data_IF_804101940775
#
_entry.id   IF_804101940775
#
_cell.length_a   1.000
_cell.length_b   1.000
_cell.length_c   1.000
_cell.angle_alpha   90.00
_cell.angle_beta   90.00
_cell.angle_gamma   90.00
#
_symmetry.space_group_name_H-M   'P 1'
#
loop_
_entity.id
_entity.type
_entity.pdbx_description
1 polymer ?
#
# COMPACT_ATOMS: atom_id res chain seq x y z
N UNK A 1 3.48 -4.84 -7.68
CA UNK A 1 3.99 -4.32 -9.46
C UNK A 1 5.64 -4.22 -8.37
N UNK A 2 5.97 -3.38 -7.64
CA UNK A 2 6.93 -3.28 -7.00
C UNK A 2 7.80 -4.24 -7.16
N UNK A 3 7.21 -5.23 -6.04
CA UNK A 3 7.42 -6.98 -5.55
C UNK A 3 7.99 -7.26 -6.96
N UNK A 4 6.95 -8.05 -7.82
CA UNK A 4 7.47 -8.65 -9.31
C UNK A 4 8.86 -7.78 -10.05
N UNK A 5 9.02 -6.25 -9.83
CA UNK A 5 10.23 -5.71 -10.32
C UNK A 5 11.61 -6.21 -9.65
N UNK A 6 11.00 -6.15 -8.10
CA UNK A 6 11.93 -6.15 -7.48
C UNK A 6 13.20 -7.33 -7.19
N UNK A 7 11.56 -8.85 -7.88
CA UNK A 7 12.16 -10.02 -8.06
C UNK A 7 12.86 -10.35 -9.34
N UNK A 8 12.76 -9.08 -10.15
CA UNK A 8 13.13 -9.11 -11.67
C UNK A 8 14.74 -8.67 -11.53
N UNK A 9 14.73 -7.66 -10.74
CA UNK A 9 16.30 -6.88 -10.50
C UNK A 9 17.00 -7.58 -9.83
N UNK A 10 16.64 -8.73 -8.89
CA UNK A 10 17.40 -9.50 -8.20
C UNK A 10 17.91 -10.90 -8.81
N UNK A 11 17.56 -11.02 -9.96
CA UNK A 11 18.63 -11.59 -10.91
C UNK A 11 19.67 -10.73 -11.63
N UNK A 12 19.47 -9.37 -11.42
CA UNK A 12 20.86 -9.07 -12.14
C UNK A 12 22.19 -9.26 -11.24
N UNK A 13 23.27 -8.66 -12.08
CA UNK A 13 24.64 -8.78 -10.99
C UNK A 13 24.57 -7.39 -10.93
N UNK A 14 25.42 -7.73 -9.41
CA UNK A 14 25.97 -6.21 -8.57
C UNK A 14 26.48 -5.16 -9.30
N UNK A 15 27.03 -5.34 -10.26
CA UNK A 15 27.70 -4.40 -10.90
C UNK A 15 27.35 -3.44 -12.20
N UNK A 16 26.18 -3.55 -12.15
CA UNK A 16 24.95 -3.23 -12.91
C UNK A 16 24.66 -1.69 -12.59
N UNK A 17 24.70 -0.97 -14.11
CA UNK A 17 24.53 0.26 -13.61
C UNK A 17 22.79 0.30 -13.85
N UNK A 18 22.09 0.94 -12.68
CA UNK A 18 20.67 0.78 -12.59
C UNK A 18 20.41 2.13 -12.72
N UNK A 19 18.63 2.33 -13.31
CA UNK A 19 18.20 4.07 -13.32
C UNK A 19 17.02 4.11 -12.82
N UNK A 20 16.59 4.91 -11.96
CA UNK A 20 15.34 5.16 -11.30
C UNK A 20 14.65 5.70 -11.66
N UNK A 21 13.66 5.64 -12.38
CA UNK A 21 12.54 6.81 -12.49
C UNK A 21 11.97 7.50 -11.34
N UNK A 22 11.84 9.09 -11.92
CA UNK A 22 11.49 9.95 -10.87
C UNK A 22 10.72 11.11 -11.66
N UNK A 23 9.41 10.73 -12.13
CA UNK A 23 8.62 11.41 -12.20
C UNK A 23 8.90 11.53 -13.96
N UNK A 24 9.17 12.35 -14.97
CA UNK A 24 9.49 12.09 -16.39
C UNK A 24 11.23 11.70 -16.53
N UNK A 25 12.13 11.73 -15.36
CA UNK A 25 13.29 11.46 -15.55
C UNK A 25 13.68 10.05 -14.76
N UNK A 26 15.42 10.29 -15.39
CA UNK A 26 15.69 8.61 -14.80
C UNK A 26 17.01 9.00 -14.54
N UNK A 27 17.20 8.57 -13.19
CA UNK A 27 18.45 8.99 -12.60
C UNK A 27 19.57 7.71 -11.96
N UNK A 28 20.32 8.06 -12.49
CA UNK A 28 21.51 6.83 -11.92
C UNK A 28 21.14 6.33 -10.56
N UNK A 29 21.17 5.19 -10.53
CA UNK A 29 21.13 4.49 -8.72
C UNK A 29 21.57 3.26 -8.48
N UNK A 30 22.49 2.91 -7.20
CA UNK A 30 23.29 1.76 -7.25
C UNK A 30 22.12 0.49 -6.89
N UNK A 31 22.50 -0.63 -7.44
CA UNK A 31 21.51 -1.51 -7.09
C UNK A 31 20.54 -1.88 -5.94
N UNK A 32 21.72 -1.55 -4.79
CA UNK A 32 21.12 -1.88 -3.46
C UNK A 32 20.55 -1.09 -2.66
N UNK A 33 20.81 0.57 -3.19
CA UNK A 33 20.05 1.86 -2.58
C UNK A 33 18.22 1.57 -3.56
N UNK A 34 18.22 1.02 -4.70
CA UNK A 34 17.11 0.94 -5.34
C UNK A 34 16.07 0.08 -5.10
N UNK A 35 16.59 -1.43 -4.64
CA UNK A 35 16.03 -2.46 -3.85
C UNK A 35 15.72 -2.09 -2.19
N UNK A 36 16.27 -1.70 -1.31
CA UNK A 36 15.73 -0.79 -0.24
C UNK A 36 15.04 0.27 -0.47
N UNK A 37 14.85 1.07 -1.43
CA UNK A 37 13.65 2.04 -1.22
C UNK A 37 12.39 0.99 -1.78
N UNK A 38 12.63 -0.07 -3.05
CA UNK A 38 11.34 -0.62 -3.51
C UNK A 38 11.22 -1.12 -2.20
N UNK A 39 11.66 -1.88 -1.08
CA UNK A 39 11.36 -2.52 0.50
C UNK A 39 10.41 -1.24 1.48
N UNK A 40 11.14 -0.28 1.30
CA UNK A 40 10.26 0.89 1.67
C UNK A 40 9.11 0.88 1.73
N UNK A 41 8.84 1.11 -0.32
CA UNK A 41 7.88 1.56 -1.12
C UNK A 41 6.46 0.04 -0.54
N UNK A 42 7.07 -0.88 -0.22
CA UNK A 42 6.42 -2.08 -0.13
C UNK A 42 5.43 -1.61 1.48
N UNK A 43 6.71 -2.06 2.54
CA UNK A 43 6.48 -1.58 3.51
C UNK A 43 4.89 -0.17 4.20
N UNK A 44 5.56 0.86 3.37
CA UNK A 44 4.58 2.10 3.60
C UNK A 44 3.06 1.69 3.03
N UNK A 45 3.10 1.15 1.86
CA UNK A 45 2.12 0.08 0.97
C UNK A 45 1.07 -0.24 2.08
N UNK A 46 1.59 -1.17 2.51
CA UNK A 46 1.26 -2.45 3.49
C UNK A 46 0.46 -1.85 4.57
N UNK A 47 1.18 -0.85 5.06
CA UNK A 47 0.74 -0.03 6.40
C UNK A 47 -0.44 0.45 5.82
N UNK A 48 -0.53 1.39 5.13
CA UNK A 48 -1.38 2.38 4.62
C UNK A 48 -2.86 1.36 4.24
N UNK A 49 -2.99 0.03 3.44
CA UNK A 49 -3.73 -0.87 3.75
C UNK A 49 -4.48 -1.28 4.77
N UNK A 50 -3.24 -1.35 5.96
CA UNK A 50 -4.12 -1.74 7.34
C UNK A 50 -4.61 -0.73 7.76
N UNK A 51 -4.39 0.53 7.19
CA UNK A 51 -5.09 1.75 7.82
C UNK A 51 -6.55 1.65 7.33
N UNK A 52 -6.26 1.38 6.23
CA UNK A 52 -7.68 1.60 5.40
C UNK A 52 -8.56 0.26 6.21
N UNK A 53 -7.92 -0.38 6.19
CA UNK A 53 -8.95 -1.95 6.57
C UNK A 53 -9.63 -1.59 8.00
N UNK A 54 -8.66 -1.04 8.89
CA UNK A 54 -9.17 -0.51 9.90
C UNK A 54 -10.06 0.46 10.27
N UNK A 55 -10.12 1.34 9.34
CA UNK A 55 -11.06 2.54 8.79
C UNK A 55 -12.12 1.65 8.19
N UNK A 56 -12.12 1.07 7.14
CA UNK A 56 -13.21 0.25 6.35
C UNK A 56 -14.34 -0.42 7.55
N UNK A 57 -13.76 -1.18 8.42
CA UNK A 57 -14.30 -1.98 9.58
C UNK A 57 -15.03 -1.37 10.25
N UNK A 58 -14.37 -0.11 10.83
CA UNK A 58 -14.82 0.90 11.78
C UNK A 58 -16.19 1.59 11.32
N UNK A 59 -16.00 2.22 9.78
CA UNK A 59 -17.28 3.14 9.42
C UNK A 59 -18.66 1.78 9.11
N UNK A 60 -17.96 0.69 8.53
CA UNK A 60 -19.15 -0.90 8.69
C UNK A 60 -20.03 -1.11 9.93
N UNK A 61 -19.03 -1.16 10.77
CA UNK A 61 -20.09 -1.14 12.26
C UNK A 61 -21.38 -0.25 12.88
N UNK A 62 -20.28 1.01 12.68
CA UNK A 62 -20.95 2.57 12.69
C UNK A 62 -22.41 2.42 11.61
N UNK A 63 -22.56 2.07 10.39
CA UNK A 63 -23.42 2.02 9.91
C UNK A 63 -24.71 0.50 10.43
N UNK A 64 -24.03 -0.40 11.05
CA UNK A 64 -24.82 -1.27 11.21
C UNK A 64 -25.62 -0.76 12.95
N UNK A 65 -24.71 -0.46 13.60
CA UNK A 65 -25.21 0.03 14.49
C UNK A 65 -26.21 1.63 14.01
N UNK A 66 -26.49 2.26 13.19
CA UNK A 66 -27.26 3.59 12.54
C UNK A 66 -28.23 3.07 12.19
N UNK A 67 -28.05 1.79 10.89
CA UNK A 67 -29.03 1.27 11.12
C UNK A 67 -30.47 0.31 11.40
N UNK A 68 -29.36 0.06 12.97
CA UNK A 68 -30.23 -0.69 13.57
C UNK A 68 -30.85 0.09 14.64
N UNK A 69 -30.32 1.17 15.10
CA UNK A 69 -30.92 2.57 15.95
C UNK A 69 -32.43 2.63 15.17
N UNK A 70 -32.32 2.99 13.80
CA UNK A 70 -33.47 3.78 12.70
C UNK A 70 -34.48 2.94 12.70
N UNK A 71 -34.39 1.49 12.79
CA UNK A 71 -35.43 0.32 12.92
C UNK A 71 -35.80 0.48 13.93
N UNK A 72 -35.64 0.74 15.58
CA UNK A 72 -36.13 0.44 16.52
C UNK A 72 -36.37 1.55 16.58
N UNK A 73 -36.49 3.11 16.42
CA UNK A 73 -37.21 4.17 16.65
C UNK A 73 -38.71 3.86 15.44
N UNK A 74 -38.22 3.26 14.34
CA UNK A 74 -39.21 3.13 13.72
C UNK A 74 -40.56 1.95 14.10
N UNK A 75 -39.46 0.87 14.43
CA UNK A 75 -40.84 -0.19 14.81
C UNK A 75 -41.28 0.29 16.14
N UNK A 76 -40.93 1.37 17.12
CA UNK A 76 -41.86 1.50 18.47
C UNK A 76 -43.10 2.47 18.17
N UNK A 77 -43.65 2.84 16.87
CA UNK A 77 -44.60 3.43 16.65
C UNK A 77 -45.50 2.72 16.10
#
# INVERSE_FOLDING_TARGET
>A
MTELTKKELSTLDSNVITYKSVGKAFFRADLPLLMNDMDKQVEKVTSEIEVLDKKKKYLERHINEAQTGLKEVLGRQ
#
